data_IF_614318452511
#
_entry.id   IF_614318452511
#
_cell.length_a   1.000
_cell.length_b   1.000
_cell.length_c   1.000
_cell.angle_alpha   90.00
_cell.angle_beta   90.00
_cell.angle_gamma   90.00
#
_symmetry.space_group_name_H-M   'P 1'
#
loop_
_entity.id
_entity.type
_entity.pdbx_description
1 polymer ?
#
# COMPACT_ATOMS: atom_id res chain seq x y z
N UNK A 1 -0.45 10.48 32.35
CA UNK A 1 0.77 10.89 31.50
C UNK A 1 0.10 10.24 29.94
N UNK A 2 0.49 11.86 29.35
CA UNK A 2 0.06 11.96 27.56
C UNK A 2 0.92 11.03 26.98
N UNK A 3 0.64 9.86 26.62
CA UNK A 3 1.56 9.37 25.62
C UNK A 3 1.89 10.54 24.20
N UNK A 4 3.37 10.89 24.49
CA UNK A 4 3.80 11.55 23.52
C UNK A 4 3.74 10.51 22.08
N UNK A 5 2.43 11.13 21.19
CA UNK A 5 2.66 10.20 19.88
C UNK A 5 3.93 11.24 18.61
N UNK A 6 4.15 10.28 17.98
CA UNK A 6 5.52 10.97 17.12
C UNK A 6 5.09 10.35 15.58
N UNK A 7 4.58 11.01 14.51
CA UNK A 7 4.31 11.00 13.50
C UNK A 7 5.13 10.12 12.61
N UNK A 8 4.59 9.00 12.28
CA UNK A 8 5.56 8.45 10.83
C UNK A 8 5.62 8.74 10.10
N UNK A 9 7.05 8.29 9.32
CA UNK A 9 7.31 8.95 8.07
C UNK A 9 7.18 7.71 7.08
N UNK A 10 6.66 7.46 6.04
CA UNK A 10 6.34 6.36 4.62
C UNK A 10 8.13 5.78 4.51
N UNK A 11 8.65 4.99 4.42
CA UNK A 11 10.05 4.68 3.71
C UNK A 11 9.72 4.49 2.12
N UNK A 12 8.89 3.67 1.85
CA UNK A 12 9.13 3.26 0.05
C UNK A 12 6.92 3.05 0.19
N UNK A 13 7.12 2.56 -0.72
CA UNK A 13 5.23 2.05 -1.56
C UNK A 13 6.38 1.76 -2.94
N UNK A 14 5.71 -0.17 -2.70
CA UNK A 14 6.29 -0.96 -3.41
C UNK A 14 4.62 -1.60 -4.64
N UNK A 15 4.77 -2.10 -5.30
CA UNK A 15 3.54 -2.75 -6.20
C UNK A 15 4.14 -3.75 -6.48
N UNK A 16 3.74 -5.21 -5.95
CA UNK A 16 3.68 -6.30 -6.60
C UNK A 16 2.58 -7.47 -6.71
N UNK A 17 2.69 -8.23 -7.92
CA UNK A 17 1.27 -9.33 -7.91
C UNK A 17 1.08 -10.23 -6.46
N UNK A 18 2.08 -10.42 -5.77
CA UNK A 18 1.58 -11.20 -4.46
C UNK A 18 2.43 -10.92 -3.31
N UNK A 19 2.33 -11.22 -2.44
CA UNK A 19 2.93 -11.26 -1.10
C UNK A 19 2.54 -12.39 -0.09
N UNK A 20 3.63 -12.77 0.19
CA UNK A 20 3.58 -14.41 1.09
C UNK A 20 3.96 -13.89 2.55
N UNK A 21 3.46 -14.11 3.01
CA UNK A 21 4.40 -15.04 4.83
C UNK A 21 4.96 -16.11 4.71
N UNK A 22 6.64 -15.63 5.20
CA UNK A 22 7.61 -16.54 5.40
C UNK A 22 7.65 -17.21 6.89
N UNK A 23 7.70 -18.45 7.11
CA UNK A 23 8.49 -18.92 8.44
C UNK A 23 9.43 -17.97 8.77
N UNK A 24 9.01 -17.13 10.13
CA UNK A 24 9.97 -16.46 10.98
C UNK A 24 9.01 -14.90 10.45
N UNK A 25 8.22 -14.52 9.80
CA UNK A 25 7.25 -13.27 9.91
C UNK A 25 8.08 -12.76 9.17
N UNK A 26 8.95 -13.02 7.95
CA UNK A 26 9.15 -12.73 7.09
C UNK A 26 8.28 -12.51 5.82
N UNK A 27 8.46 -11.12 4.58
CA UNK A 27 7.53 -11.10 3.86
C UNK A 27 8.68 -11.03 2.06
N UNK A 28 7.89 -12.29 1.04
CA UNK A 28 8.61 -12.35 0.37
C UNK A 28 7.76 -11.16 -0.65
N UNK A 29 8.21 -10.75 -1.68
CA UNK A 29 7.34 -10.09 -2.75
C UNK A 29 7.11 -10.15 -3.89
N UNK A 30 6.47 -10.74 -4.35
CA UNK A 30 6.32 -11.36 -6.01
C UNK A 30 6.02 -10.43 -6.85
N UNK A 31 6.35 -10.91 -8.19
CA UNK A 31 6.42 -10.11 -9.10
C UNK A 31 6.47 -8.16 -8.89
N UNK A 32 7.91 -7.85 -8.20
CA UNK A 32 7.81 -6.05 -8.21
C UNK A 32 7.33 -5.68 -9.72
N UNK A 33 6.67 -4.62 -9.82
CA UNK A 33 6.46 -3.85 -10.66
C UNK A 33 5.74 -2.10 -10.65
N UNK A 34 6.43 -1.65 -11.86
CA UNK A 34 5.92 -0.22 -11.69
C UNK A 34 4.93 0.14 -12.81
N UNK A 35 4.24 -0.61 -13.60
CA UNK A 35 3.69 -0.31 -14.55
C UNK A 35 2.34 -1.55 -14.73
N UNK A 36 1.50 -0.88 -14.99
CA UNK A 36 0.30 -2.02 -15.38
C UNK A 36 -0.31 -1.82 -17.01
N UNK A 37 0.73 -3.21 -17.58
CA UNK A 37 0.21 -3.02 -18.80
C UNK A 37 -0.86 -3.16 -19.45
N UNK A 38 -1.76 -2.32 -20.20
CA UNK A 38 -2.88 -3.23 -20.62
C UNK A 38 -3.18 -2.80 -22.31
N UNK A 39 -3.39 -3.46 -23.51
CA UNK A 39 -3.69 -3.17 -24.49
C UNK A 39 -5.21 -2.10 -25.31
N UNK A 40 -5.66 -2.50 -24.45
CA UNK A 40 -7.62 -1.82 -24.69
C UNK A 40 -8.12 -1.65 -23.54
N UNK A 41 -9.02 -0.67 -23.39
CA UNK A 41 -9.42 -0.06 -22.14
C UNK A 41 -11.13 -0.16 -22.92
N UNK A 42 -11.84 -0.12 -21.45
CA UNK A 42 -11.43 -0.24 -20.15
C UNK A 42 -10.69 -1.61 -20.20
N UNK A 43 -9.49 -1.81 -18.88
CA UNK A 43 -8.99 -2.81 -18.20
C UNK A 43 -9.23 -2.96 -17.46
N UNK A 44 -9.53 -4.81 -16.88
CA UNK A 44 -9.51 -5.00 -15.70
C UNK A 44 -8.28 -5.26 -15.12
N UNK A 45 -7.36 -4.76 -14.23
CA UNK A 45 -6.10 -6.12 -13.19
C UNK A 45 -6.48 -6.66 -12.13
N UNK A 46 -6.44 -7.79 -12.22
CA UNK A 46 -7.02 -9.15 -11.66
C UNK A 46 -6.67 -9.31 -10.07
N UNK A 47 -5.36 -8.87 -10.12
CA UNK A 47 -5.31 -8.22 -8.25
C UNK A 47 -3.60 -7.90 -8.41
N UNK A 48 -3.08 -7.04 -7.65
CA UNK A 48 -1.81 -6.79 -7.34
C UNK A 48 -1.59 -6.61 -5.78
N UNK A 49 -0.98 -5.69 -4.81
CA UNK A 49 -0.40 -5.68 -4.07
C UNK A 49 0.23 -4.24 -3.59
N UNK A 50 -0.24 -3.61 -2.60
CA UNK A 50 0.18 -2.51 -2.63
C UNK A 50 1.14 -2.50 -1.34
N UNK A 51 2.53 -2.56 -1.12
CA UNK A 51 3.08 -2.76 0.18
C UNK A 51 3.61 -1.36 0.49
N UNK A 52 3.11 -0.67 1.39
CA UNK A 52 3.90 0.49 2.12
C UNK A 52 4.91 0.31 3.89
N UNK A 53 5.80 0.55 3.64
CA UNK A 53 6.71 0.66 5.03
C UNK A 53 6.77 2.17 5.60
N UNK A 54 5.76 2.02 7.12
CA UNK A 54 5.78 3.24 8.34
C UNK A 54 7.12 2.68 9.14
N UNK A 55 7.65 4.06 9.57
CA UNK A 55 8.48 4.18 10.72
C UNK A 55 9.30 5.30 11.46
N UNK A 56 9.87 5.62 12.09
CA UNK A 56 9.78 6.96 12.83
C UNK A 56 8.77 7.39 13.88
N UNK A 57 8.23 6.28 14.10
CA UNK A 57 6.48 6.89 14.57
C UNK A 57 6.42 6.36 16.06
N UNK A 58 5.28 6.37 16.18
CA UNK A 58 5.40 5.87 17.62
C UNK A 58 3.79 6.29 18.09
N UNK A 59 3.17 5.39 18.55
CA UNK A 59 1.71 5.33 18.85
C UNK A 59 0.49 4.82 17.91
N UNK A 60 -0.63 4.85 17.73
CA UNK A 60 -1.89 4.71 16.82
C UNK A 60 -1.96 4.98 16.01
N UNK A 61 -2.48 4.75 14.65
CA UNK A 61 -2.48 5.45 13.43
C UNK A 61 -3.46 4.95 12.72
N UNK A 62 -4.15 5.88 11.79
CA UNK A 62 -5.16 5.59 10.67
C UNK A 62 -3.98 5.74 9.19
N UNK A 63 -4.30 4.03 8.79
CA UNK A 63 -3.17 4.15 7.37
C UNK A 63 -4.95 4.78 6.54
N UNK A 64 -4.50 5.39 5.33
CA UNK A 64 -5.23 4.98 4.24
C UNK A 64 -4.81 5.39 3.12
N UNK A 65 -4.86 4.49 2.02
CA UNK A 65 -4.42 4.01 0.95
C UNK A 65 -5.72 4.26 -0.36
N UNK A 66 -5.26 5.40 -1.43
CA UNK A 66 -5.83 5.68 -2.80
C UNK A 66 -5.65 5.56 -3.70
N UNK A 67 -6.22 4.35 -4.46
CA UNK A 67 -5.75 4.24 -6.20
C UNK A 67 -6.39 5.50 -6.78
N UNK A 68 -5.33 6.56 -7.10
CA UNK A 68 -6.58 7.59 -7.94
C UNK A 68 -6.42 7.53 -9.44
N UNK A 69 -7.65 8.06 -10.52
CA UNK A 69 -7.50 8.56 -11.54
C UNK A 69 -6.48 9.25 -12.03
N UNK A 70 -6.02 8.97 -13.51
CA UNK A 70 -4.94 10.49 -14.02
C UNK A 70 -5.09 11.67 -13.38
N UNK A 71 -6.51 11.88 -13.41
CA UNK A 71 -7.27 13.12 -13.02
C UNK A 71 -6.33 13.57 -11.39
N UNK A 72 -6.38 12.88 -10.89
CA UNK A 72 -6.02 12.56 -9.08
C UNK A 72 -7.58 12.99 -8.64
N UNK A 73 -8.20 13.09 -8.93
CA UNK A 73 -9.73 13.42 -7.72
C UNK A 73 -10.13 12.09 -7.78
N UNK A 74 -10.60 11.10 -9.31
CA UNK A 74 -11.34 9.81 -8.69
C UNK A 74 -10.91 8.88 -8.25
N UNK A 75 -11.23 8.45 -7.07
CA UNK A 75 -10.88 7.49 -6.41
C UNK A 75 -11.27 6.09 -7.12
N UNK A 76 -10.12 5.55 -7.73
CA UNK A 76 -10.50 4.09 -8.51
C UNK A 76 -10.76 3.33 -7.25
N UNK A 77 -9.96 2.95 -6.23
CA UNK A 77 -9.89 1.66 -5.12
C UNK A 77 -9.28 2.66 -3.78
N UNK A 78 -9.60 2.17 -2.80
CA UNK A 78 -9.42 2.70 -1.24
C UNK A 78 -8.82 1.54 -0.09
N UNK A 79 -8.32 1.12 0.55
CA UNK A 79 -7.73 0.59 1.82
C UNK A 79 -7.64 1.99 3.36
N UNK A 80 -8.38 0.96 4.18
CA UNK A 80 -8.05 1.77 5.56
C UNK A 80 -7.33 0.60 6.56
N UNK A 81 -6.78 0.96 7.36
CA UNK A 81 -6.01 -0.02 8.59
C UNK A 81 -5.70 0.88 9.36
N UNK A 82 -5.34 0.35 10.80
CA UNK A 82 -5.22 0.77 11.84
C UNK A 82 -3.65 0.12 11.99
N UNK A 83 -2.14 1.17 12.60
CA UNK A 83 -0.99 0.78 12.09
C UNK A 83 -1.03 0.85 13.94
N UNK A 84 -0.02 0.23 15.13
CA UNK A 84 0.21 0.56 16.27
C UNK A 84 2.07 0.33 16.09
N UNK A 85 2.71 2.04 16.15
CA UNK A 85 3.94 1.77 16.54
C UNK A 85 4.48 1.99 17.90
N UNK A 86 5.12 0.85 18.36
CA UNK A 86 5.51 0.66 19.93
C UNK A 86 6.96 1.98 20.29
N UNK A 87 7.32 2.09 19.31
CA UNK A 87 8.61 3.29 19.04
C UNK A 87 9.14 3.51 17.85
N UNK A 88 9.64 4.42 17.75
CA UNK A 88 10.55 5.01 16.57
C UNK A 88 11.97 4.40 15.78
N UNK A 89 12.31 3.41 16.15
CA UNK A 89 13.06 2.45 15.36
C UNK A 89 12.10 0.82 14.84
N UNK A 90 10.96 0.79 15.03
CA UNK A 90 9.70 -0.11 14.77
C UNK A 90 9.63 0.00 13.24
N UNK A 91 9.84 -0.91 12.33
CA UNK A 91 9.45 -1.04 10.85
C UNK A 91 8.15 -1.49 10.81
N UNK A 92 6.75 -0.48 10.35
CA UNK A 92 5.70 -1.87 10.46
C UNK A 92 5.43 -1.83 8.85
N UNK A 93 5.00 -3.17 8.45
CA UNK A 93 4.90 -2.74 7.08
C UNK A 93 3.34 -3.05 6.78
N UNK A 94 2.52 -2.68 6.26
CA UNK A 94 1.08 -2.08 5.72
C UNK A 94 1.29 -2.92 4.48
N UNK A 95 0.16 -4.02 3.98
CA UNK A 95 -0.44 -4.94 3.20
C UNK A 95 -1.71 -4.76 2.73
N UNK A 96 -1.94 -4.28 1.11
CA UNK A 96 -3.25 -3.46 0.78
C UNK A 96 -3.11 -4.40 -0.50
N UNK A 97 -3.91 -5.54 -0.45
CA UNK A 97 -4.59 -6.68 -1.81
C UNK A 97 -5.85 -5.94 -2.66
N UNK A 98 -5.85 -5.77 -3.53
CA UNK A 98 -6.48 -5.06 -5.06
C UNK A 98 -6.79 -6.13 -5.64
N UNK A 99 -8.07 -5.92 -6.04
CA UNK A 99 -8.71 -7.07 -7.13
C UNK A 99 -9.71 -6.45 -7.74
N UNK A 100 -9.55 -7.36 -9.03
CA UNK A 100 -10.00 -6.63 -10.63
C UNK A 100 -10.42 -5.19 -10.23
N UNK A 101 -9.61 -4.15 -10.50
CA UNK A 101 -9.32 -3.28 -10.56
C UNK A 101 -9.54 -2.57 -12.05
N UNK A 102 -10.32 -1.58 -12.03
CA UNK A 102 -10.95 -1.14 -13.55
C UNK A 102 -10.43 -0.15 -13.85
N UNK A 103 -9.25 -0.01 -14.88
CA UNK A 103 -8.72 1.23 -15.37
C UNK A 103 -9.50 1.70 -17.04
N UNK A 104 -10.57 2.83 -16.39
CA UNK A 104 -11.04 2.98 -17.66
C UNK A 104 -10.12 3.95 -18.70
N UNK A 105 -8.97 4.52 -18.77
CA UNK A 105 -7.83 5.30 -19.01
C UNK A 105 -6.58 4.73 -19.39
N UNK A 106 -5.60 4.93 -19.78
CA UNK A 106 -4.37 5.39 -19.59
C UNK A 106 -3.82 6.03 -18.90
N UNK A 107 -3.09 5.95 -17.91
CA UNK A 107 -2.47 6.54 -16.83
C UNK A 107 -1.24 7.45 -17.37
N UNK A 108 -0.74 7.99 -16.41
CA UNK A 108 0.93 8.72 -16.80
C UNK A 108 2.25 8.35 -16.10
#
# INVERSE_FOLDING_TARGET
MAVTKIKPGLSYTLLCDDVRQEVGGKFSLMGLFETIYANVFPAVHPRFAIVNEWTRGKGEFAVKIRLLAPDKEQVLSESEAKINLFNETQRHRDISIRFNTTFKAPGT
#
